data_IF_889603144016
#
_entry.id   IF_889603144016
#
_cell.length_a   1.000
_cell.length_b   1.000
_cell.length_c   1.000
_cell.angle_alpha   90.00
_cell.angle_beta   90.00
_cell.angle_gamma   90.00
#
_symmetry.space_group_name_H-M   'P 1'
#
loop_
_entity.id
_entity.type
_entity.pdbx_description
1 polymer ?
#
# COMPACT_ATOMS: atom_id res chain seq x y z
N UNK A 1 -15.67 15.94 10.68
CA UNK A 1 -14.44 15.08 9.34
C UNK A 1 -15.33 15.52 7.93
N UNK A 2 -14.72 15.75 7.09
CA UNK A 2 -15.18 16.05 5.50
C UNK A 2 -15.61 14.70 5.13
N UNK A 3 -16.36 13.83 4.66
CA UNK A 3 -16.64 12.41 3.94
C UNK A 3 -15.71 12.76 2.73
N UNK A 4 -14.84 11.27 2.19
CA UNK A 4 -14.12 11.16 1.28
C UNK A 4 -15.67 11.74 0.08
N UNK A 5 -14.70 12.23 -0.67
CA UNK A 5 -15.45 12.20 -2.35
C UNK A 5 -16.25 10.98 -3.04
N UNK A 6 -16.94 10.80 -3.58
CA UNK A 6 -18.04 9.71 -4.02
C UNK A 6 -16.73 8.95 -4.95
N UNK A 7 -16.13 8.07 -4.33
CA UNK A 7 -14.68 6.87 -4.66
C UNK A 7 -16.03 6.06 -6.15
N UNK A 8 -15.33 5.46 -6.80
CA UNK A 8 -15.50 4.68 -8.00
C UNK A 8 -15.80 3.20 -7.57
N UNK A 9 -16.29 2.18 -8.27
CA UNK A 9 -16.81 0.99 -7.62
C UNK A 9 -15.20 0.36 -8.08
N UNK A 10 -14.87 -0.50 -7.01
CA UNK A 10 -13.57 -1.32 -7.25
C UNK A 10 -12.57 -1.64 -5.65
N UNK A 11 -11.71 -2.68 -5.89
CA UNK A 11 -10.95 -2.23 -4.64
C UNK A 11 -10.15 -1.65 -4.37
N UNK A 12 -9.56 -1.18 -2.93
CA UNK A 12 -8.49 -0.17 -2.88
C UNK A 12 -7.19 -1.04 -2.58
N UNK A 13 -6.15 -0.34 -2.75
CA UNK A 13 -4.36 -0.56 -2.55
C UNK A 13 -3.94 0.18 -1.78
N UNK A 14 -3.31 -0.97 -0.55
CA UNK A 14 -2.42 -0.25 0.29
C UNK A 14 -0.47 -0.76 -0.56
N UNK A 15 -0.24 -0.03 -1.04
CA UNK A 15 1.18 0.40 -1.60
C UNK A 15 2.31 0.79 -0.57
N UNK A 16 3.06 -0.32 -0.13
CA UNK A 16 4.06 -0.23 0.14
C UNK A 16 3.78 -0.43 1.79
N UNK A 17 2.29 -1.79 1.70
CA UNK A 17 2.13 -1.87 2.73
C UNK A 17 2.89 -2.37 4.22
N UNK A 18 3.91 -2.47 4.48
CA UNK A 18 4.81 -2.79 5.52
C UNK A 18 4.43 -4.07 6.61
N UNK A 19 3.74 -3.51 7.83
CA UNK A 19 2.77 -4.67 9.02
C UNK A 19 1.55 -4.48 8.46
N UNK A 20 0.91 -3.85 7.16
CA UNK A 20 -0.67 -3.88 6.63
C UNK A 20 -1.65 -2.78 7.24
N UNK A 21 -0.68 -2.37 8.16
CA UNK A 21 -2.22 -1.59 9.36
C UNK A 21 -2.71 -0.45 8.30
N UNK A 22 -2.44 0.42 7.29
CA UNK A 22 -3.31 1.10 6.60
C UNK A 22 -4.24 0.30 5.84
N UNK A 23 -3.57 -1.32 5.51
CA UNK A 23 -4.89 -2.01 4.81
C UNK A 23 -6.20 -2.58 5.82
N UNK A 24 -5.30 -3.12 6.96
CA UNK A 24 -6.18 -3.42 7.71
C UNK A 24 -7.29 -2.35 8.41
N UNK A 25 -6.84 -1.12 8.47
CA UNK A 25 -8.12 0.11 8.70
C UNK A 25 -8.50 0.14 7.63
N UNK A 26 -8.27 -0.04 6.24
CA UNK A 26 -9.63 0.09 5.29
C UNK A 26 -10.07 -1.29 5.05
N UNK A 27 -9.64 -2.10 5.46
CA UNK A 27 -10.57 -3.77 5.50
C UNK A 27 -11.54 -3.62 6.58
N UNK A 28 -11.18 -2.76 7.63
CA UNK A 28 -12.11 -2.96 9.09
C UNK A 28 -13.71 -1.86 8.83
N UNK A 29 -13.62 -0.89 7.40
CA UNK A 29 -14.54 -0.14 6.96
C UNK A 29 -14.83 -0.48 6.05
N UNK A 30 -15.07 -1.55 5.77
CA UNK A 30 -16.14 -2.73 4.22
C UNK A 30 -15.36 -2.48 2.83
N UNK A 31 -13.92 -1.93 2.88
CA UNK A 31 -13.33 -1.94 1.54
C UNK A 31 -12.38 -3.39 1.27
N UNK A 32 -12.78 -3.93 0.37
CA UNK A 32 -11.90 -5.29 -0.49
C UNK A 32 -10.50 -4.54 -0.29
N UNK A 33 -9.46 -5.03 -0.08
CA UNK A 33 -7.84 -4.61 -0.12
C UNK A 33 -7.35 -5.36 -0.53
N UNK A 34 -6.08 -4.56 -1.24
CA UNK A 34 -4.84 -5.22 -2.13
C UNK A 34 -3.77 -4.41 -1.76
N UNK A 35 -3.04 -5.47 -0.46
CA UNK A 35 -1.99 -4.63 0.01
C UNK A 35 -0.78 -5.29 -1.02
N UNK A 36 0.68 -4.32 -1.10
CA UNK A 36 1.39 -4.93 -1.97
C UNK A 36 3.07 -3.89 -1.05
N UNK A 37 4.07 -5.16 -1.24
CA UNK A 37 5.29 -4.94 -0.60
C UNK A 37 6.12 -5.54 -1.50
N UNK A 38 7.22 -5.13 -1.70
CA UNK A 38 8.58 -5.33 -2.51
C UNK A 38 9.07 -6.26 -1.47
N UNK A 39 9.11 -6.04 0.14
CA UNK A 39 10.08 -7.26 1.13
C UNK A 39 9.00 -7.98 1.08
N UNK A 40 9.41 -9.33 1.19
CA UNK A 40 8.59 -10.83 1.67
C UNK A 40 8.62 -10.36 2.99
N UNK A 41 9.38 -10.18 3.73
CA UNK A 41 8.97 -9.98 5.42
C UNK A 41 8.17 -9.31 5.30
N UNK A 42 7.68 -8.13 5.00
CA UNK A 42 6.51 -7.58 5.03
C UNK A 42 5.74 -7.50 4.46
N UNK A 43 5.57 -8.51 3.37
CA UNK A 43 4.21 -8.97 2.83
C UNK A 43 3.88 -10.07 3.88
N UNK A 44 4.93 -10.71 4.02
CA UNK A 44 4.21 -11.99 5.24
C UNK A 44 3.86 -11.12 6.35
N UNK A 45 3.85 -10.24 7.29
CA UNK A 45 3.91 -9.60 8.18
C UNK A 45 2.38 -9.31 7.90
N UNK A 46 2.10 -8.88 7.02
CA UNK A 46 0.60 -7.68 6.74
C UNK A 46 -0.21 -9.02 6.55
N UNK A 47 0.14 -10.33 6.31
CA UNK A 47 -0.86 -11.50 5.65
C UNK A 47 -1.01 -11.55 7.07
N UNK A 48 0.15 -12.40 7.60
CA UNK A 48 -0.17 -12.48 9.05
C UNK A 48 -1.66 -11.62 10.08
N UNK A 49 -0.96 -10.16 9.78
CA UNK A 49 -1.27 -8.98 10.59
C UNK A 49 -3.21 -9.38 10.34
N UNK A 50 -3.50 -9.42 9.05
CA UNK A 50 -5.30 -9.59 8.58
C UNK A 50 -5.54 -10.67 8.77
N UNK A 51 -4.86 -11.63 9.14
CA UNK A 51 -4.99 -13.11 9.25
C UNK A 51 -5.54 -13.10 11.34
N UNK A 52 -5.13 -12.18 12.15
CA UNK A 52 -4.94 -12.38 13.40
C UNK A 52 -6.00 -11.61 13.91
N UNK A 53 -6.20 -9.96 12.87
CA UNK A 53 -7.29 -9.32 12.97
C UNK A 53 -8.72 -10.25 12.19
N UNK A 54 -8.67 -11.30 11.89
CA UNK A 54 -10.30 -11.65 10.99
C UNK A 54 -10.27 -11.03 10.12
N UNK A 55 -9.78 -10.07 9.31
CA UNK A 55 -9.69 -8.81 8.16
C UNK A 55 -9.72 -10.43 7.11
N UNK A 56 -8.62 -11.40 6.95
CA UNK A 56 -8.18 -12.12 5.76
C UNK A 56 -8.99 -12.19 5.04
N UNK A 57 -10.45 -12.47 4.88
CA UNK A 57 -11.32 -12.42 3.74
C UNK A 57 -11.36 -10.84 2.92
N UNK A 58 -11.19 -10.48 3.33
CA UNK A 58 -11.23 -8.62 3.03
C UNK A 58 -9.52 -8.10 2.19
N UNK A 59 -8.36 -8.80 2.54
CA UNK A 59 -7.29 -8.41 2.63
C UNK A 59 -6.24 -9.53 1.68
N UNK A 60 -6.22 -9.32 0.82
CA UNK A 60 -4.56 -9.89 -0.07
C UNK A 60 -3.68 -9.51 -0.30
N UNK A 61 -2.82 -10.54 -0.61
CA UNK A 61 -1.14 -9.53 -0.32
C UNK A 61 -0.45 -9.94 -1.34
N UNK A 62 0.32 -9.41 -2.11
CA UNK A 62 0.82 -9.00 -3.35
C UNK A 62 2.24 -8.55 -3.09
N UNK A 63 3.14 -9.89 -3.00
CA UNK A 63 4.49 -9.06 -3.86
C UNK A 63 4.98 -8.74 -4.50
N UNK A 64 5.20 -7.44 -4.91
CA UNK A 64 6.00 -6.93 -5.78
C UNK A 64 6.12 -5.27 -5.87
N UNK A 65 7.44 -5.15 -6.99
CA UNK A 65 7.77 -3.73 -6.92
C UNK A 65 6.49 -2.76 -7.04
N UNK A 66 6.73 -1.77 -5.99
CA UNK A 66 5.63 -0.61 -5.66
C UNK A 66 3.91 -1.06 -6.94
N UNK A 67 3.75 -0.86 -8.16
CA UNK A 67 2.42 -1.39 -8.98
C UNK A 67 2.72 -2.01 -9.96
N UNK A 68 3.73 -2.54 -10.14
CA UNK A 68 4.54 -3.68 -11.10
C UNK A 68 3.60 -4.55 -11.51
N UNK A 69 2.97 -5.32 -10.52
CA UNK A 69 1.75 -6.23 -10.83
C UNK A 69 0.20 -5.71 -11.41
N UNK A 70 0.16 -4.29 -11.26
CA UNK A 70 -1.36 -4.22 -11.66
C UNK A 70 -1.18 -3.14 -12.87
N UNK A 71 -2.47 -3.58 -13.32
CA UNK A 71 -3.12 -2.63 -14.34
C UNK A 71 -3.57 -1.27 -14.23
N UNK A 72 -3.17 -0.32 -15.15
CA UNK A 72 -3.91 1.35 -14.59
C UNK A 72 -5.59 0.96 -14.55
N UNK A 73 -6.42 1.65 -13.59
CA UNK A 73 -7.45 1.92 -13.40
C UNK A 73 -7.82 0.38 -12.91
N UNK A 74 -6.94 -0.27 -12.07
CA UNK A 74 -7.53 -1.69 -11.37
C UNK A 74 -8.10 -1.25 -9.90
N UNK A 75 -7.85 -0.12 -9.36
CA UNK A 75 -7.84 0.32 -7.99
C UNK A 75 -9.36 1.68 -7.87
N UNK A 76 -10.63 1.94 -7.38
CA UNK A 76 -10.89 3.04 -6.48
C UNK A 76 -9.84 3.95 -5.86
N UNK A 77 -8.91 3.49 -5.32
CA UNK A 77 -8.29 4.05 -3.70
C UNK A 77 -6.94 3.58 -4.36
N UNK A 78 -6.08 4.06 -4.09
CA UNK A 78 -4.42 4.51 -3.93
C UNK A 78 -4.08 4.70 -2.39
N UNK A 79 -3.73 3.88 -1.09
CA UNK A 79 -3.14 4.47 -0.14
C UNK A 79 -1.74 4.27 -0.12
N UNK A 80 -1.14 4.91 0.35
CA UNK A 80 0.48 4.92 0.69
C UNK A 80 0.90 5.52 1.64
N UNK A 81 1.96 5.00 2.25
CA UNK A 81 2.76 5.38 3.15
C UNK A 81 4.46 5.50 2.96
N UNK A 82 4.72 6.09 1.81
CA UNK A 82 5.94 5.97 1.12
C UNK A 82 7.24 6.06 1.98
N UNK A 83 8.13 5.92 2.51
CA UNK A 83 9.58 6.09 2.62
C UNK A 83 9.94 7.80 1.88
N UNK A 84 10.23 8.44 3.38
CA UNK A 84 10.16 10.30 2.89
C UNK A 84 11.29 10.75 3.82
N UNK A 85 12.43 9.73 4.19
CA UNK A 85 13.71 10.81 4.69
C UNK A 85 14.63 10.90 3.64
N UNK A 86 15.29 11.71 3.54
CA UNK A 86 16.51 12.42 2.62
C UNK A 86 17.53 11.80 2.72
N UNK A 87 17.34 10.44 2.27
CA UNK A 87 19.12 9.39 2.32
C UNK A 87 18.94 8.51 1.56
N UNK A 88 20.52 8.76 1.24
CA UNK A 88 20.90 8.24 -0.56
C UNK A 88 21.05 6.53 0.12
N UNK A 89 21.33 6.49 1.41
CA UNK A 89 21.10 5.03 1.93
C UNK A 89 20.16 4.09 1.30
N UNK A 90 20.08 2.56 0.60
CA UNK A 90 18.78 2.48 0.62
C UNK A 90 18.00 1.32 1.67
N UNK A 91 17.53 1.94 2.65
CA UNK A 91 16.58 1.71 3.63
C UNK A 91 14.87 1.66 3.18
N UNK A 92 15.04 0.31 2.59
CA UNK A 92 13.60 0.51 2.10
C UNK A 92 11.81 1.11 3.13
N UNK A 93 12.22 0.69 3.85
CA UNK A 93 11.12 1.30 4.91
C UNK A 93 11.25 3.50 5.42
N UNK A 94 12.03 3.66 4.88
CA UNK A 94 12.16 5.25 5.41
C UNK A 94 13.03 6.10 4.23
N UNK A 95 13.88 5.38 3.25
CA UNK A 95 14.96 6.01 2.60
C UNK A 95 13.91 5.96 1.21
N UNK A 96 13.41 7.76 1.05
CA UNK A 96 12.84 8.25 -0.02
C UNK A 96 13.81 9.10 -0.91
N UNK A 97 14.66 9.01 -0.98
CA UNK A 97 15.48 9.22 -2.10
C UNK A 97 16.53 10.61 -1.97
N UNK A 98 17.71 11.26 -2.33
CA UNK A 98 18.07 11.91 -2.04
C UNK A 98 17.33 13.50 -1.38
N UNK A 99 16.10 13.85 -1.68
CA UNK A 99 15.20 14.37 -1.49
C UNK A 99 13.67 14.51 -0.51
N UNK A 100 14.13 12.68 -0.65
CA UNK A 100 13.16 12.13 0.94
C UNK A 100 11.79 12.11 -0.12
N UNK A 101 11.69 12.58 -1.36
CA UNK A 101 10.60 11.98 -2.17
C UNK A 101 10.28 12.04 -3.56
N UNK A 102 11.28 11.26 -4.11
CA UNK A 102 11.44 10.23 -5.19
C UNK A 102 10.74 9.06 -5.45
N UNK A 103 10.56 7.98 -3.90
CA UNK A 103 9.45 6.97 -3.85
C UNK A 103 8.48 7.50 -4.75
N UNK A 104 7.61 8.60 -3.56
CA UNK A 104 6.46 9.06 -3.79
C UNK A 104 6.02 9.76 -5.16
N UNK A 105 7.36 10.46 -5.59
CA UNK A 105 7.45 10.92 -6.90
C UNK A 105 7.19 9.55 -7.93
N UNK A 106 7.30 8.41 -7.95
CA UNK A 106 7.58 7.04 -8.67
C UNK A 106 6.15 6.38 -8.59
N UNK A 107 5.57 6.53 -7.81
CA UNK A 107 3.99 5.86 -7.14
C UNK A 107 3.54 6.77 -7.96
N UNK A 108 3.58 8.68 -7.92
CA UNK A 108 2.31 9.06 -8.75
C UNK A 108 2.12 8.61 -10.58
N UNK A 109 3.55 8.19 -10.85
CA UNK A 109 3.66 8.23 -12.20
C UNK A 109 3.12 6.81 -12.29
N UNK A 110 3.51 5.96 -11.50
CA UNK A 110 3.17 4.57 -11.67
C UNK A 110 2.14 4.52 -11.12
N UNK A 111 0.62 5.06 -10.99
CA UNK A 111 -0.26 4.84 -10.55
C UNK A 111 -0.83 3.90 -11.34
N UNK A 112 -1.71 2.80 -10.69
CA UNK A 112 -2.49 1.70 -11.50
C UNK A 112 -3.76 1.71 -11.68
#
# INVERSE_FOLDING_TARGET
>A
MKGLPSLGAGPALDLGTGTGVVGAYLASRGLYVVASDVDPRAARCAWMNAKLNGLRHMVDVVLCDLASAFKRGAFMLVASNPPYLPVEEPILAWSGGPGGVEVARRIVRELP
#
